data_IF_738241671450
#
_entry.id   IF_738241671450
#
_cell.length_a   1.000
_cell.length_b   1.000
_cell.length_c   1.000
_cell.angle_alpha   90.00
_cell.angle_beta   90.00
_cell.angle_gamma   90.00
#
_symmetry.space_group_name_H-M   'P 1'
#
loop_
_entity.id
_entity.type
_entity.pdbx_description
1 polymer ?
#
# COMPACT_ATOMS: atom_id res chain seq x y z
N UNK A 1 16.45 -7.93 17.46
CA UNK A 1 15.31 -6.64 17.50
C UNK A 1 13.92 -7.45 17.59
N UNK A 2 13.65 -6.87 18.75
CA UNK A 2 11.84 -6.84 18.76
C UNK A 2 10.73 -6.38 18.36
N UNK A 3 10.27 -6.49 17.01
CA UNK A 3 8.79 -5.94 16.60
C UNK A 3 7.82 -6.31 16.85
N UNK A 4 7.07 -5.35 17.04
CA UNK A 4 5.59 -5.43 17.21
C UNK A 4 5.23 -4.56 15.83
N UNK A 5 3.92 -5.61 15.29
CA UNK A 5 3.43 -5.19 13.76
C UNK A 5 1.85 -4.70 14.43
N UNK A 6 1.13 -3.89 13.53
CA UNK A 6 -0.01 -3.45 14.06
C UNK A 6 -0.74 -3.54 12.16
N UNK A 7 -1.52 -4.56 12.00
CA UNK A 7 -2.45 -4.54 10.54
C UNK A 7 -3.40 -4.12 10.66
N UNK A 8 -3.80 -2.66 9.81
CA UNK A 8 -4.89 -2.59 9.81
C UNK A 8 -5.62 -3.35 8.60
N UNK A 9 -6.82 -3.86 8.97
CA UNK A 9 -7.44 -4.89 7.55
C UNK A 9 -8.75 -4.00 7.69
N UNK A 10 -9.19 -4.03 6.01
CA UNK A 10 -10.69 -3.74 5.79
C UNK A 10 -10.68 -4.59 4.22
N UNK A 11 -12.09 -5.18 4.44
CA UNK A 11 -12.51 -5.48 2.64
C UNK A 11 -14.02 -5.23 3.23
N UNK A 12 -14.70 -4.76 1.87
CA UNK A 12 -15.52 -4.80 1.83
C UNK A 12 -16.89 -5.95 1.75
N UNK A 13 -16.32 -6.63 2.10
CA UNK A 13 -17.44 -8.25 1.70
C UNK A 13 -16.78 -8.84 2.67
N UNK A 14 -16.48 -8.38 3.71
CA UNK A 14 -15.71 -9.08 5.05
C UNK A 14 -14.46 -10.92 4.25
N UNK A 15 -14.21 -10.87 3.18
CA UNK A 15 -13.56 -11.55 2.99
C UNK A 15 -11.90 -11.72 3.22
N UNK A 16 -11.61 -12.30 3.60
CA UNK A 16 -9.55 -12.15 3.69
C UNK A 16 -9.23 -13.14 2.54
N UNK A 17 -8.71 -12.92 1.07
CA UNK A 17 -8.21 -13.29 0.39
C UNK A 17 -6.76 -13.84 0.62
N UNK A 18 -6.24 -14.21 -0.37
CA UNK A 18 -4.78 -15.08 -0.50
C UNK A 18 -3.82 -14.02 -0.15
N UNK A 19 -3.91 -12.61 -1.28
CA UNK A 19 -2.95 -11.82 -1.04
C UNK A 19 -2.89 -11.13 0.46
N UNK A 20 -4.32 -11.32 1.36
CA UNK A 20 -3.84 -10.85 2.56
C UNK A 20 -2.85 -12.34 3.49
N UNK A 21 -3.64 -12.99 3.23
CA UNK A 21 -2.43 -14.26 3.47
C UNK A 21 -1.50 -14.59 3.78
N UNK A 22 -0.60 -13.75 2.41
CA UNK A 22 1.11 -13.97 1.76
C UNK A 22 1.26 -12.81 2.63
N UNK A 23 0.89 -11.43 2.37
CA UNK A 23 1.36 -10.60 3.29
C UNK A 23 1.73 -10.96 5.12
N UNK A 24 0.63 -11.33 5.71
CA UNK A 24 0.42 -11.72 6.66
C UNK A 24 1.48 -12.96 7.07
N UNK A 25 2.05 -14.04 6.17
CA UNK A 25 3.54 -15.28 6.04
C UNK A 25 4.39 -14.25 6.36
N UNK A 26 4.30 -13.74 4.94
CA UNK A 26 5.83 -12.85 5.32
C UNK A 26 6.55 -11.69 5.81
N UNK A 27 5.06 -11.21 6.87
CA UNK A 27 5.07 -10.13 7.67
C UNK A 27 5.95 -11.07 9.38
N UNK A 28 5.03 -12.09 8.88
CA UNK A 28 5.54 -13.35 10.81
C UNK A 28 7.13 -13.62 10.50
N UNK A 29 7.63 -13.43 9.57
CA UNK A 29 9.28 -13.93 9.03
C UNK A 29 9.65 -12.57 9.90
N UNK A 30 9.83 -11.70 10.16
CA UNK A 30 10.53 -10.35 11.18
C UNK A 30 9.77 -10.04 12.43
N UNK A 31 8.56 -10.12 12.85
CA UNK A 31 7.56 -9.49 13.69
C UNK A 31 7.46 -10.65 14.39
N UNK A 32 7.68 -9.91 16.05
CA UNK A 32 7.66 -11.08 16.95
C UNK A 32 5.95 -10.84 17.60
N UNK A 33 5.84 -10.39 17.27
CA UNK A 33 4.07 -10.24 17.62
C UNK A 33 3.22 -9.30 16.54
N UNK A 34 2.36 -9.91 16.44
CA UNK A 34 1.78 -9.60 15.56
C UNK A 34 -0.05 -9.20 16.01
N UNK A 35 -0.47 -7.74 15.36
CA UNK A 35 -2.20 -7.32 16.21
C UNK A 35 -2.56 -7.05 14.89
N UNK A 36 -3.73 -7.66 14.49
CA UNK A 36 -4.61 -7.06 13.55
C UNK A 36 -5.77 -6.35 13.98
N UNK A 37 -6.17 -5.60 13.50
CA UNK A 37 -7.17 -4.74 13.53
C UNK A 37 -8.28 -4.35 12.26
N UNK A 38 -9.23 -4.93 12.46
CA UNK A 38 -10.78 -5.12 11.45
C UNK A 38 -11.46 -3.85 11.50
N UNK A 39 -11.18 -3.02 10.15
CA UNK A 39 -12.13 -2.11 9.99
C UNK A 39 -13.73 -2.78 9.75
N UNK A 40 -14.29 -3.00 10.27
CA UNK A 40 -15.80 -3.50 9.71
C UNK A 40 -16.10 -4.85 10.44
N UNK A 41 -16.83 -5.77 9.56
CA UNK A 41 -17.25 -6.88 9.52
C UNK A 41 -16.47 -7.81 8.61
N UNK A 42 -15.83 -8.85 9.79
CA UNK A 42 -14.88 -10.18 8.49
C UNK A 42 -15.73 -11.68 9.15
N UNK A 43 -16.24 -12.08 7.84
CA UNK A 43 -16.90 -13.19 7.61
C UNK A 43 -15.92 -14.33 8.46
N UNK A 44 -16.44 -15.08 9.17
CA UNK A 44 -15.68 -16.15 10.23
C UNK A 44 -14.74 -17.06 9.73
N UNK A 45 -14.53 -17.40 8.40
CA UNK A 45 -13.57 -18.15 7.66
C UNK A 45 -12.51 -17.10 8.09
N UNK A 46 -12.51 -15.47 7.79
CA UNK A 46 -11.57 -14.62 7.43
C UNK A 46 -11.05 -14.54 8.79
N UNK A 47 -11.83 -14.18 9.70
CA UNK A 47 -11.42 -14.46 10.84
C UNK A 47 -10.23 -15.47 11.27
N UNK A 48 -10.85 -17.10 10.89
CA UNK A 48 -9.88 -18.07 11.40
C UNK A 48 -8.56 -18.31 10.44
N UNK A 49 -8.57 -17.31 9.45
CA UNK A 49 -7.43 -17.28 8.42
C UNK A 49 -6.42 -15.96 9.27
N UNK A 50 -7.22 -15.12 9.34
CA UNK A 50 -6.19 -14.00 10.23
C UNK A 50 -5.87 -15.01 11.60
N UNK A 51 -6.35 -15.48 12.60
CA UNK A 51 -6.07 -16.21 13.21
C UNK A 51 -4.57 -16.89 13.68
N UNK A 52 -4.37 -17.33 12.63
CA UNK A 52 -3.23 -17.98 11.83
C UNK A 52 -2.08 -17.97 12.10
N UNK A 53 -2.01 -16.20 12.10
CA UNK A 53 -0.98 -15.62 12.14
C UNK A 53 -0.76 -14.34 12.26
N UNK A 54 -1.92 -14.01 13.12
CA UNK A 54 -1.72 -13.27 14.41
C UNK A 54 -1.89 -13.37 15.91
N UNK A 55 -1.19 -13.04 16.47
CA UNK A 55 -1.45 -12.81 18.38
C UNK A 55 -2.75 -12.34 18.80
N UNK A 56 -3.06 -11.40 17.89
CA UNK A 56 -4.44 -10.56 18.65
C UNK A 56 -5.10 -9.99 17.39
N UNK A 57 -6.51 -10.35 17.41
CA UNK A 57 -7.53 -9.93 16.16
C UNK A 57 -8.96 -9.00 16.87
N UNK A 58 -8.54 -7.83 16.77
CA UNK A 58 -9.49 -6.73 17.10
C UNK A 58 -10.42 -6.50 16.17
N UNK A 59 -11.36 -5.86 16.18
CA UNK A 59 -12.90 -5.53 15.42
C UNK A 59 -13.30 -4.11 15.61
N UNK A 60 -13.12 -3.70 15.13
CA UNK A 60 -14.15 -1.79 15.35
C UNK A 60 -15.05 -1.44 13.93
N UNK A 61 -15.54 -0.48 14.12
CA UNK A 61 -16.33 0.35 12.81
C UNK A 61 -15.74 0.78 11.96
N UNK A 62 -15.68 0.70 10.40
CA UNK A 62 -14.96 1.28 9.95
C UNK A 62 -15.04 3.00 9.65
N UNK A 63 -14.78 3.68 10.60
CA UNK A 63 -14.96 4.79 10.63
C UNK A 63 -12.87 5.32 11.00
N UNK A 64 -12.78 6.41 9.93
CA UNK A 64 -11.03 6.89 10.20
C UNK A 64 -10.14 6.36 9.82
N UNK A 65 -10.57 5.44 8.38
CA UNK A 65 -9.58 4.34 7.57
C UNK A 65 -8.47 3.68 8.69
N UNK A 66 -7.45 3.19 8.33
CA UNK A 66 -6.20 2.77 9.19
C UNK A 66 -5.54 4.00 9.93
N UNK A 67 -5.43 4.57 10.35
CA UNK A 67 -4.76 5.56 11.23
C UNK A 67 -5.91 5.40 12.26
N UNK A 68 -7.10 5.42 12.19
CA UNK A 68 -7.98 4.84 13.58
C UNK A 68 -7.65 3.45 13.92
N UNK A 69 -7.34 2.63 13.10
CA UNK A 69 -6.95 1.33 13.53
C UNK A 69 -5.55 1.64 14.02
N UNK A 70 -4.79 1.64 13.22
CA UNK A 70 -3.16 2.01 13.98
C UNK A 70 -3.47 2.68 15.36
N UNK A 71 -3.82 3.82 15.66
CA UNK A 71 -4.44 4.35 16.70
C UNK A 71 -5.32 3.66 17.84
N UNK A 72 -6.71 2.84 17.89
CA UNK A 72 -7.14 2.12 18.40
C UNK A 72 -5.95 1.14 18.83
N UNK A 73 -4.95 0.32 18.03
CA UNK A 73 -4.14 -0.75 18.72
C UNK A 73 -3.50 -0.28 20.00
N UNK A 74 -2.64 1.01 19.34
CA UNK A 74 -1.86 1.45 20.53
C UNK A 74 -2.40 2.27 21.45
N UNK A 75 -3.50 2.68 21.64
CA UNK A 75 -4.16 3.41 22.64
C UNK A 75 -4.72 1.98 23.84
N UNK A 76 -5.44 1.53 23.30
CA UNK A 76 -6.39 0.59 23.55
C UNK A 76 -6.53 -1.23 23.82
N UNK A 77 -5.70 -1.94 22.38
CA UNK A 77 -5.56 -3.09 22.20
C UNK A 77 -4.20 -3.39 22.86
N UNK A 78 -3.10 -3.01 22.54
CA UNK A 78 -1.99 -3.14 23.00
C UNK A 78 -1.42 -2.24 24.09
N UNK A 79 -1.62 -1.10 24.02
CA UNK A 79 -1.18 -0.59 25.37
C UNK A 79 0.04 0.21 25.25
N UNK A 80 0.38 1.67 25.44
CA UNK A 80 1.41 2.38 25.60
C UNK A 80 2.89 1.51 26.01
N UNK A 81 2.60 0.61 27.32
CA UNK A 81 3.34 0.05 28.65
C UNK A 81 4.09 -1.41 27.50
N UNK A 82 3.33 -1.93 26.30
CA UNK A 82 3.53 -2.93 26.17
C UNK A 82 3.94 -2.43 24.69
N UNK A 83 4.05 -1.05 24.21
CA UNK A 83 4.16 -1.17 22.75
C UNK A 83 5.83 -0.77 23.17
N UNK A 84 6.31 0.20 23.97
CA UNK A 84 7.50 0.69 25.06
C UNK A 84 8.57 -0.95 25.25
N UNK A 85 7.65 -2.00 24.94
CA UNK A 85 8.56 -3.21 25.33
C UNK A 85 9.75 -3.76 23.89
N UNK A 86 8.58 -3.04 23.08
CA UNK A 86 9.87 -3.14 21.54
C UNK A 86 10.91 -2.33 20.53
N UNK A 87 11.50 -2.73 20.11
CA UNK A 87 12.52 -1.87 19.33
C UNK A 87 12.13 -1.08 17.95
N UNK A 88 11.06 -1.91 17.62
CA UNK A 88 10.44 -1.39 16.24
C UNK A 88 9.30 -1.74 15.99
N UNK A 89 8.26 -0.44 15.93
CA UNK A 89 6.71 -0.73 15.45
C UNK A 89 6.29 -1.10 13.59
N UNK A 90 6.08 -1.82 13.34
CA UNK A 90 5.67 -1.68 11.99
C UNK A 90 4.26 -1.88 11.88
N UNK A 91 3.77 -0.44 11.14
CA UNK A 91 2.36 -0.01 10.84
C UNK A 91 1.89 -0.42 9.56
N UNK A 92 1.26 -1.12 9.14
CA UNK A 92 1.00 -1.56 7.68
C UNK A 92 -0.80 -2.02 7.58
N UNK A 93 -1.12 -1.92 6.39
CA UNK A 93 -2.28 -2.39 6.18
C UNK A 93 -2.34 -3.30 4.45
N UNK A 94 -3.47 -3.65 4.23
CA UNK A 94 -3.73 -4.73 3.07
C UNK A 94 -4.13 -4.12 1.75
N UNK A 95 -3.52 -3.02 1.34
CA UNK A 95 -4.13 -2.47 0.39
C UNK A 95 -3.18 -2.39 -0.81
N UNK A 96 -2.44 -3.54 -1.03
CA UNK A 96 -1.06 -3.57 -2.15
C UNK A 96 -1.18 -5.52 -1.83
N UNK A 97 -0.66 -5.97 -2.82
CA UNK A 97 -0.24 -6.65 -3.52
C UNK A 97 1.20 -7.30 -3.22
N UNK A 98 2.05 -8.15 -2.52
CA UNK A 98 2.83 -8.03 -2.73
C UNK A 98 3.27 -8.57 -0.73
N UNK A 99 4.88 -8.73 -0.63
CA UNK A 99 6.32 -8.34 -0.91
C UNK A 99 6.52 -9.48 -2.20
N UNK A 100 6.90 -8.63 -3.55
CA UNK A 100 7.55 -9.82 -4.32
C UNK A 100 9.03 -10.42 -4.35
N UNK A 101 9.40 -9.81 -2.80
CA UNK A 101 10.81 -10.29 -2.55
C UNK A 101 10.78 -10.56 -1.18
N UNK A 102 11.85 -11.22 -0.61
CA UNK A 102 11.98 -12.01 0.92
C UNK A 102 11.74 -10.20 1.61
N UNK A 103 10.71 -10.35 2.41
CA UNK A 103 10.50 -9.07 3.40
C UNK A 103 12.02 -8.94 4.24
N UNK A 104 12.38 -10.22 4.40
CA UNK A 104 13.63 -9.64 5.63
C UNK A 104 14.64 -8.63 4.92
N UNK A 105 15.19 -8.90 3.30
CA UNK A 105 15.66 -8.36 2.64
C UNK A 105 15.55 -7.01 2.29
N UNK A 106 14.25 -6.76 2.91
CA UNK A 106 13.71 -5.02 2.69
C UNK A 106 14.35 -4.45 4.35
N UNK A 107 14.14 -5.02 5.50
CA UNK A 107 14.70 -4.59 6.66
C UNK A 107 16.01 -4.88 6.51
N UNK A 108 16.86 -5.83 6.42
CA UNK A 108 18.13 -5.11 6.24
C UNK A 108 18.97 -4.67 5.32
N UNK A 109 18.38 -4.07 4.56
CA UNK A 109 18.59 -2.71 3.80
C UNK A 109 18.51 -2.02 4.26
N UNK A 110 17.15 -1.52 4.81
CA UNK A 110 16.57 -0.40 6.15
C UNK A 110 17.48 -0.19 7.24
N UNK A 111 17.75 -0.98 7.70
CA UNK A 111 18.78 -1.20 9.20
C UNK A 111 19.84 -0.78 8.94
N UNK A 112 20.62 -1.21 7.74
CA UNK A 112 21.76 -0.33 7.06
C UNK A 112 21.98 1.13 6.98
N UNK A 113 20.59 1.94 6.62
CA UNK A 113 20.25 3.39 6.47
C UNK A 113 20.15 4.11 7.66
N UNK A 114 19.54 2.74 8.99
CA UNK A 114 19.49 3.44 10.39
C UNK A 114 18.95 5.12 10.45
N UNK A 115 17.62 5.14 10.09
CA UNK A 115 16.81 6.09 10.25
C UNK A 115 15.71 6.27 11.47
N UNK A 116 15.63 7.11 11.83
CA UNK A 116 14.62 6.66 13.04
C UNK A 116 13.12 6.45 12.36
N UNK A 117 12.31 6.67 11.17
CA UNK A 117 11.38 6.15 11.18
C UNK A 117 11.59 6.27 9.44
N UNK A 118 10.48 4.76 8.69
CA UNK A 118 10.83 4.71 7.08
C UNK A 118 9.53 4.07 6.60
N UNK A 119 9.55 4.07 4.98
CA UNK A 119 8.42 3.30 4.88
C UNK A 119 8.48 2.57 3.10
N UNK A 120 7.79 2.06 2.53
CA UNK A 120 8.06 1.23 1.38
C UNK A 120 8.50 2.09 0.55
N UNK A 121 7.22 3.30 0.67
CA UNK A 121 7.60 4.44 -0.87
C UNK A 121 7.61 5.65 -0.05
N UNK A 122 7.74 6.84 -0.94
CA UNK A 122 7.62 8.06 -0.66
C UNK A 122 6.53 8.66 -1.59
N UNK A 123 6.11 10.13 -0.89
CA UNK A 123 5.27 10.80 -1.85
C UNK A 123 6.27 12.06 -2.12
N UNK A 124 6.27 12.13 -3.78
CA UNK A 124 7.25 13.68 -3.92
C UNK A 124 6.19 15.49 -3.21
N UNK A 125 6.79 16.82 -3.42
CA UNK A 125 6.36 17.67 -3.27
C UNK A 125 4.99 17.85 -4.11
N UNK A 126 3.98 18.63 -4.06
CA UNK A 126 2.90 18.56 -5.13
C UNK A 126 2.13 19.57 -4.75
N UNK A 127 1.29 20.52 -5.37
CA UNK A 127 0.99 21.40 -5.68
C UNK A 127 -0.32 21.24 -6.26
N UNK A 128 -1.86 21.75 -6.04
CA UNK A 128 -2.68 21.77 -6.61
C UNK A 128 -3.73 22.94 -5.76
N UNK A 129 -3.17 23.87 -7.20
CA UNK A 129 -3.70 25.50 -6.37
C UNK A 129 -2.72 25.77 -5.29
N UNK A 130 -3.88 26.36 -3.93
CA UNK A 130 -3.17 26.42 -2.84
C UNK A 130 -3.13 25.59 -2.04
N UNK A 131 -3.47 24.05 -2.31
CA UNK A 131 -3.51 22.59 -1.79
C UNK A 131 -1.86 22.34 -1.77
N UNK A 132 -0.77 22.34 -0.44
CA UNK A 132 0.52 22.32 -0.63
C UNK A 132 1.02 20.92 0.07
N UNK A 133 1.31 19.44 -1.09
CA UNK A 133 1.75 18.86 0.23
C UNK A 133 3.54 18.63 0.03
N UNK A 134 3.42 18.55 0.90
CA UNK A 134 5.42 18.50 1.32
C UNK A 134 5.59 16.73 0.73
N UNK A 135 6.57 16.50 0.52
CA UNK A 135 7.41 14.86 0.70
C UNK A 135 7.20 14.42 1.80
N UNK A 136 6.58 12.93 2.02
CA UNK A 136 6.26 12.04 3.14
C UNK A 136 6.71 10.60 2.77
N UNK A 137 6.64 10.22 3.39
CA UNK A 137 6.78 8.58 3.43
C UNK A 137 4.72 8.20 3.68
N UNK A 138 4.56 7.32 2.71
CA UNK A 138 3.47 6.89 2.29
C UNK A 138 2.99 5.81 3.43
N UNK A 139 2.27 5.75 4.29
CA UNK A 139 1.56 5.49 5.11
C UNK A 139 1.12 3.78 5.39
N UNK A 140 0.59 3.14 4.12
CA UNK A 140 0.25 1.80 3.88
C UNK A 140 0.99 0.98 4.69
N UNK A 141 2.64 1.49 5.07
CA UNK A 141 3.77 0.96 5.42
C UNK A 141 4.75 1.19 6.11
N UNK A 142 4.86 1.47 6.96
CA UNK A 142 5.83 2.29 8.14
C UNK A 142 6.61 1.47 9.29
N UNK A 143 7.89 1.87 9.08
CA UNK A 143 8.55 1.40 10.54
C UNK A 143 9.39 2.36 11.61
N UNK A 144 8.82 2.16 12.31
CA UNK A 144 9.16 3.39 13.23
C UNK A 144 10.67 2.62 14.75
N UNK A 145 11.72 2.93 14.06
CA UNK A 145 12.69 2.81 15.09
C UNK A 145 12.77 2.98 16.83
N UNK A 146 13.11 2.22 17.38
CA UNK A 146 13.58 2.24 19.49
C UNK A 146 13.50 4.29 19.18
N UNK A 147 14.57 4.69 18.71
CA UNK A 147 14.20 6.24 19.25
C UNK A 147 13.48 6.92 19.24
N UNK A 148 12.48 6.81 17.93
CA UNK A 148 11.46 7.48 18.05
C UNK A 148 9.93 6.64 18.53
N UNK A 149 10.15 5.88 18.99
CA UNK A 149 8.92 5.13 19.29
C UNK A 149 9.06 5.37 20.86
N UNK A 150 9.92 5.13 21.57
CA UNK A 150 10.16 5.48 22.69
C UNK A 150 10.04 6.71 23.25
N UNK A 151 9.79 7.81 22.24
CA UNK A 151 9.83 9.35 22.49
C UNK A 151 8.31 9.84 22.77
N UNK A 152 8.49 10.73 24.00
CA UNK A 152 6.96 11.42 24.30
C UNK A 152 6.70 12.12 23.14
N UNK A 153 6.73 12.74 21.99
CA UNK A 153 6.47 13.08 21.16
C UNK A 153 5.60 12.29 20.19
N UNK A 154 5.93 10.82 19.80
CA UNK A 154 5.51 9.97 19.23
C UNK A 154 4.29 9.64 19.90
N UNK A 155 4.06 9.19 21.27
CA UNK A 155 2.69 9.29 21.94
C UNK A 155 1.98 10.59 22.03
N UNK A 156 2.40 11.58 21.85
CA UNK A 156 1.50 13.00 21.73
C UNK A 156 1.29 13.30 20.80
N UNK A 157 2.02 12.49 19.45
CA UNK A 157 1.28 13.11 17.99
C UNK A 157 -0.04 12.24 17.41
N UNK A 158 -0.12 10.71 18.23
CA UNK A 158 -1.26 9.61 18.57
C UNK A 158 -2.17 9.92 19.43
N UNK A 159 -2.12 10.60 20.38
CA UNK A 159 -2.87 11.46 21.31
C UNK A 159 -3.59 12.67 20.42
N UNK A 160 -2.92 13.42 19.78
CA UNK A 160 -3.30 14.09 19.11
C UNK A 160 -4.34 14.05 18.08
N UNK A 161 -4.12 12.49 17.28
CA UNK A 161 -4.96 12.57 16.22
C UNK A 161 -6.66 12.55 16.29
N UNK A 162 -7.11 13.38 15.42
CA UNK A 162 -8.61 13.25 15.40
C UNK A 162 -9.07 11.89 14.94
N UNK A 163 -10.13 10.98 15.25
CA UNK A 163 -10.87 9.84 15.32
C UNK A 163 -12.14 10.44 14.44
N UNK A 164 -12.62 9.77 13.41
CA UNK A 164 -13.90 9.50 12.86
C UNK A 164 -13.40 10.14 11.69
N UNK A 165 -12.61 10.91 10.64
CA UNK A 165 -12.58 11.42 9.54
C UNK A 165 -13.31 10.77 8.96
N UNK A 166 -13.91 11.10 7.92
CA UNK A 166 -14.70 10.34 6.41
C UNK A 166 -14.14 11.09 5.54
N UNK A 167 -13.59 11.68 5.21
CA UNK A 167 -12.71 12.44 3.88
C UNK A 167 -11.52 11.80 4.06
N UNK A 168 -11.16 11.12 2.93
CA UNK A 168 -9.79 10.75 2.50
C UNK A 168 -8.72 11.71 2.43
N UNK A 169 -9.09 12.87 1.76
CA UNK A 169 -8.01 13.56 1.97
C UNK A 169 -7.53 14.20 3.26
N UNK A 170 -8.86 14.30 4.18
CA UNK A 170 -8.42 15.09 5.81
C UNK A 170 -8.02 14.08 6.49
N UNK A 171 -8.03 12.52 6.16
CA UNK A 171 -7.55 11.61 6.88
C UNK A 171 -5.74 11.97 6.44
N UNK A 172 -5.61 11.97 4.79
CA UNK A 172 -3.93 11.79 4.52
C UNK A 172 -3.37 13.15 5.61
N UNK A 173 -3.73 14.56 5.39
CA UNK A 173 -3.52 15.33 6.06
C UNK A 173 -3.32 15.24 7.70
N UNK A 174 -4.67 14.87 7.82
CA UNK A 174 -3.97 14.42 9.68
C UNK A 174 -2.99 13.27 10.14
N UNK A 175 -2.84 12.64 9.29
CA UNK A 175 -1.46 11.63 9.23
C UNK A 175 -0.67 11.48 8.66
N UNK A 176 -0.93 11.20 6.99
CA UNK A 176 0.34 10.79 6.59
C UNK A 176 1.74 11.70 6.04
N UNK A 177 0.94 13.15 5.61
CA UNK A 177 1.70 14.22 5.68
C UNK A 177 1.91 14.89 6.90
N UNK A 178 1.18 14.93 7.72
CA UNK A 178 1.58 15.05 9.03
C UNK A 178 2.50 14.50 10.02
N UNK A 179 2.75 13.43 9.71
CA UNK A 179 3.34 12.15 10.35
C UNK A 179 4.64 12.54 10.10
N UNK A 180 5.44 12.73 8.82
CA UNK A 180 6.45 12.98 8.17
C UNK A 180 7.19 14.24 8.73
N UNK A 181 6.13 15.33 8.60
CA UNK A 181 6.55 16.42 8.89
C UNK A 181 6.60 17.06 10.69
N UNK A 182 6.02 16.30 11.51
CA UNK A 182 5.80 16.38 12.85
C UNK A 182 7.41 15.87 13.12
N UNK A 183 7.67 14.32 13.05
CA UNK A 183 9.10 14.00 13.06
C UNK A 183 10.24 14.73 12.96
N UNK A 184 9.98 15.04 11.10
CA UNK A 184 11.54 15.44 10.42
C UNK A 184 11.19 16.92 11.54
N UNK A 185 10.64 17.86 11.98
CA UNK A 185 10.17 18.73 12.92
C UNK A 185 11.28 19.05 13.81
N UNK A 186 10.87 17.82 14.73
CA UNK A 186 11.56 17.51 15.76
C UNK A 186 12.58 16.70 15.61
N UNK A 187 13.25 16.61 14.80
CA UNK A 187 14.79 15.95 14.35
C UNK A 187 14.95 15.30 14.00
N UNK A 188 14.00 13.97 13.57
CA UNK A 188 13.76 12.44 13.49
C UNK A 188 14.16 12.32 11.87
N UNK A 189 15.47 11.73 11.95
CA UNK A 189 15.14 11.06 10.40
C UNK A 189 14.88 10.15 9.43
N UNK A 190 14.21 10.35 8.19
CA UNK A 190 13.15 9.59 8.14
C UNK A 190 13.77 9.24 5.98
N UNK A 191 13.75 7.80 5.33
CA UNK A 191 13.77 7.78 4.22
C UNK A 191 12.64 6.62 3.69
N UNK A 192 12.80 6.29 2.46
CA UNK A 192 11.88 5.06 2.21
C UNK A 192 12.67 3.92 1.35
N UNK A 193 12.06 3.14 1.82
CA UNK A 193 12.72 1.73 1.20
C UNK A 193 12.97 1.73 -0.99
N UNK A 194 11.88 2.56 -1.55
CA UNK A 194 12.32 2.51 -3.10
C UNK A 194 12.41 4.47 -3.05
N UNK A 195 13.28 4.70 -3.68
CA UNK A 195 13.71 5.97 -3.54
C UNK A 195 13.42 6.43 -5.10
N UNK A 196 12.39 7.50 -4.94
CA UNK A 196 11.86 7.64 -6.68
C UNK A 196 12.07 9.44 -6.95
N UNK A 197 12.79 9.88 -6.08
CA UNK A 197 13.50 11.14 -6.11
C UNK A 197 13.76 11.82 -7.70
N UNK A 198 14.47 11.26 -8.02
CA UNK A 198 15.13 10.94 -9.94
C UNK A 198 13.74 11.14 -10.86
N UNK A 199 12.76 10.46 -10.23
CA UNK A 199 10.72 10.49 -11.08
C UNK A 199 10.44 11.49 -10.47
N UNK A 200 10.86 12.62 -9.41
CA UNK A 200 9.72 13.57 -9.44
C UNK A 200 10.27 14.48 -10.19
N UNK A 201 9.49 15.16 -10.81
CA UNK A 201 9.40 15.81 -11.76
C UNK A 201 10.04 17.71 -11.16
N UNK A 202 10.54 18.88 -12.04
CA UNK A 202 10.75 19.60 -11.38
C UNK A 202 8.94 20.82 -11.37
N UNK A 203 8.45 20.06 -12.06
CA UNK A 203 6.72 20.68 -12.21
C UNK A 203 5.69 20.08 -10.88
N UNK A 204 6.25 20.74 -10.08
CA UNK A 204 5.37 20.23 -8.78
C UNK A 204 3.93 20.64 -8.70
N UNK A 205 3.18 21.01 -9.50
CA UNK A 205 1.83 21.72 -10.36
C UNK A 205 1.28 20.37 -10.98
N UNK A 206 1.98 19.45 -11.36
CA UNK A 206 1.51 18.44 -11.87
C UNK A 206 1.23 17.00 -11.06
N UNK A 207 0.26 16.11 -10.62
CA UNK A 207 0.05 15.67 -9.29
C UNK A 207 0.77 14.27 -10.14
N UNK A 208 1.81 14.17 -10.43
CA UNK A 208 2.69 12.99 -10.88
C UNK A 208 3.04 12.57 -9.30
N UNK A 209 2.40 10.87 -9.28
CA UNK A 209 2.67 10.16 -8.49
C UNK A 209 3.31 8.77 -9.32
N UNK A 210 5.09 8.18 -9.34
CA UNK A 210 5.29 7.36 -9.99
C UNK A 210 4.81 6.08 -9.35
N UNK A 211 4.62 5.74 -7.85
CA UNK A 211 3.59 4.89 -7.91
C UNK A 211 2.22 4.52 -9.16
N UNK A 212 1.85 5.48 -8.91
CA UNK A 212 0.25 5.70 -9.78
C UNK A 212 0.52 4.99 -11.01
N UNK A 213 1.42 5.84 -11.99
CA UNK A 213 1.27 5.85 -12.77
C UNK A 213 3.03 5.38 -13.49
N UNK A 214 3.75 4.70 -13.24
CA UNK A 214 5.06 4.00 -13.80
C UNK A 214 5.12 2.85 -12.63
N UNK A 215 4.04 1.58 -12.32
CA UNK A 215 4.20 0.54 -11.39
C UNK A 215 5.50 -0.48 -12.17
N UNK A 216 5.20 -0.85 -13.28
CA UNK A 216 6.25 -1.49 -13.66
C UNK A 216 7.23 -0.92 -13.78
N UNK A 217 7.81 0.59 -14.05
CA UNK A 217 8.91 1.09 -13.86
C UNK A 217 9.91 0.61 -12.62
N UNK A 218 9.25 1.00 -11.44
CA UNK A 218 9.53 0.92 -10.35
C UNK A 218 9.71 -0.54 -9.57
N UNK A 219 8.55 -1.68 -10.70
CA UNK A 219 8.93 -2.94 -9.98
C UNK A 219 10.50 -3.43 -10.72
N UNK A 220 10.36 -2.59 -12.29
CA UNK A 220 11.80 -3.64 -12.52
C UNK A 220 13.00 -2.74 -12.32
N UNK A 221 13.01 -1.63 -12.32
CA UNK A 221 14.45 -0.59 -12.42
C UNK A 221 14.21 -0.20 -10.90
N UNK A 222 13.82 -0.01 -9.81
CA UNK A 222 13.63 0.67 -9.00
C UNK A 222 13.78 -0.21 -7.73
N UNK A 223 13.05 -1.61 -8.11
CA UNK A 223 12.87 -3.04 -7.05
C UNK A 223 11.59 -2.72 -6.56
N UNK A 224 10.55 -2.22 -6.83
CA UNK A 224 9.65 -1.86 -5.84
C UNK A 224 8.62 -3.46 -5.30
N UNK A 225 9.03 -3.45 -4.23
CA UNK A 225 8.51 -4.95 -4.25
C UNK A 225 6.77 -5.02 -3.84
N UNK A 226 5.93 -4.43 -4.04
CA UNK A 226 4.51 -4.13 -4.15
C UNK A 226 3.80 -3.67 -5.73
N UNK A 227 2.33 -3.93 -5.54
CA UNK A 227 1.64 -3.24 -6.63
C UNK A 227 0.06 -2.93 -6.08
N UNK A 228 0.04 -1.97 -6.05
CA UNK A 228 -0.90 -1.08 -5.35
C UNK A 228 -2.69 -1.78 -5.99
N UNK A 229 -3.15 -2.45 -4.68
CA UNK A 229 -4.55 -3.28 -5.20
C UNK A 229 -5.60 -1.58 -5.92
N UNK A 230 -5.41 -0.44 -5.82
CA UNK A 230 -6.34 0.90 -6.15
C UNK A 230 -6.27 1.11 -7.74
N UNK A 231 -5.00 0.58 -7.93
CA UNK A 231 -4.33 0.88 -9.44
C UNK A 231 -5.90 0.01 -10.37
N UNK A 232 -5.91 -0.71 -9.64
CA UNK A 232 -7.26 -1.41 -10.87
C UNK A 232 -8.43 -1.16 -11.48
N UNK A 233 -9.09 -0.40 -10.86
CA UNK A 233 -10.24 0.73 -11.60
C UNK A 233 -9.94 1.04 -12.83
N UNK A 234 -8.31 1.87 -12.77
CA UNK A 234 -8.26 2.58 -13.69
C UNK A 234 -7.55 1.98 -14.80
N UNK A 235 -6.94 0.94 -14.98
CA UNK A 235 -6.94 0.36 -15.88
C UNK A 235 -7.83 0.14 -16.93
N UNK A 236 -9.29 0.25 -16.96
CA UNK A 236 -10.20 0.34 -18.01
C UNK A 236 -10.31 1.90 -18.55
N UNK A 237 -10.00 2.85 -18.07
CA UNK A 237 -10.40 3.93 -18.53
C UNK A 237 -8.68 4.95 -18.61
N UNK A 238 -7.52 4.02 -18.71
CA UNK A 238 -6.59 5.07 -19.03
C UNK A 238 -5.74 3.56 -19.35
N UNK A 239 -5.49 4.00 -20.90
CA UNK A 239 -4.85 2.77 -21.77
C UNK A 239 -3.10 2.79 -21.23
N UNK A 240 -2.94 3.54 -21.28
CA UNK A 240 -0.95 3.47 -20.59
C UNK A 240 -1.22 3.01 -19.49
N UNK A 241 -1.80 3.60 -18.15
CA UNK A 241 -1.63 2.73 -17.44
C UNK A 241 -2.22 0.93 -17.04
N UNK A 242 -3.27 0.99 -18.07
CA UNK A 242 -3.42 -0.14 -18.29
C UNK A 242 -2.41 -1.40 -18.99
N UNK A 243 -0.95 -0.83 -19.35
CA UNK A 243 -0.02 -1.68 -20.53
C UNK A 243 0.75 -1.07 -19.18
N UNK A 244 1.29 -0.48 -18.11
CA UNK A 244 2.02 -0.58 -17.19
C UNK A 244 1.81 -1.77 -16.16
N UNK A 245 0.00 -1.76 -15.75
CA UNK A 245 -0.15 -3.38 -14.92
C UNK A 245 -0.29 -4.31 -15.39
N UNK A 246 -0.42 -4.29 -16.73
CA UNK A 246 -0.27 -5.35 -17.62
C UNK A 246 1.49 -6.48 -17.32
N UNK A 247 2.16 -5.37 -18.15
CA UNK A 247 3.43 -5.40 -17.56
C UNK A 247 4.13 -5.79 -16.21
N UNK A 248 3.50 -5.38 -15.56
CA UNK A 248 3.79 -5.50 -13.75
C UNK A 248 3.61 -6.56 -13.39
N UNK A 249 2.25 -7.25 -13.93
CA UNK A 249 1.62 -8.72 -13.55
C UNK A 249 2.49 -9.32 -14.21
N UNK A 250 3.10 -9.37 -15.58
CA UNK A 250 3.90 -10.02 -16.03
C UNK A 250 5.11 -9.89 -15.96
N UNK A 251 5.97 -9.35 -15.27
CA UNK A 251 7.15 -8.77 -14.64
C UNK A 251 6.92 -10.06 -13.04
N UNK A 252 5.94 -9.89 -12.19
CA UNK A 252 5.75 -10.95 -11.11
C UNK A 252 5.50 -12.04 -11.49
N UNK A 253 4.81 -12.34 -12.49
CA UNK A 253 4.59 -13.78 -12.63
C UNK A 253 5.92 -14.24 -13.37
N UNK A 254 6.91 -13.67 -14.13
CA UNK A 254 8.26 -14.20 -14.63
C UNK A 254 9.13 -14.10 -13.80
N UNK A 255 8.95 -13.28 -13.22
CA UNK A 255 10.87 -12.66 -11.93
C UNK A 255 10.85 -13.26 -11.13
N UNK A 256 9.19 -13.59 -10.16
CA UNK A 256 9.46 -13.45 -8.71
C UNK A 256 8.84 -14.69 -8.17
N UNK A 257 8.80 -15.15 -6.94
CA UNK A 257 7.99 -16.75 -6.58
C UNK A 257 6.87 -16.24 -6.54
N UNK A 258 5.68 -14.83 -6.39
CA UNK A 258 4.96 -14.29 -6.18
C UNK A 258 3.91 -14.80 -7.06
N UNK A 259 2.65 -15.91 -6.59
CA UNK A 259 1.73 -16.39 -7.58
C UNK A 259 1.31 -15.15 -8.08
N UNK A 260 1.34 -14.68 -9.49
CA UNK A 260 0.57 -13.33 -9.85
C UNK A 260 -1.23 -14.12 -10.38
N UNK A 261 -1.73 -15.53 -9.92
CA UNK A 261 -3.03 -15.56 -9.88
C UNK A 261 -2.99 -15.07 -8.80
N UNK A 262 -2.81 -15.14 -7.41
CA UNK A 262 -3.23 -13.96 -6.43
C UNK A 262 -3.79 -12.60 -6.92
N UNK A 263 -3.06 -12.07 -7.51
CA UNK A 263 -3.65 -10.86 -8.02
C UNK A 263 -5.02 -10.61 -9.04
N UNK A 264 -5.00 -11.89 -9.87
CA UNK A 264 -5.86 -11.96 -10.82
C UNK A 264 -7.54 -12.32 -10.17
N UNK A 265 -7.09 -13.45 -9.12
CA UNK A 265 -8.23 -13.73 -8.08
C UNK A 265 -9.08 -12.73 -6.98
N UNK A 266 -7.86 -12.05 -6.75
CA UNK A 266 -8.10 -11.02 -5.92
C UNK A 266 -9.45 -9.69 -6.88
N UNK A 267 -8.78 -9.31 -7.70
CA UNK A 267 -8.96 -8.60 -8.62
C UNK A 267 -10.44 -8.46 -9.17
N UNK A 268 -10.78 -10.40 -9.86
CA UNK A 268 -11.81 -10.08 -10.57
C UNK A 268 -13.37 -10.33 -9.28
N UNK A 269 -12.32 -10.69 -7.59
CA UNK A 269 -14.01 -10.47 -6.60
C UNK A 269 -13.86 -9.38 -6.77
N UNK A 270 -13.18 -8.66 -6.34
CA UNK A 270 -13.32 -6.83 -6.63
C UNK A 270 -13.69 -6.48 -7.79
N UNK A 271 -13.99 -6.62 -8.95
CA UNK A 271 -14.15 -5.91 -9.91
C UNK A 271 -15.98 -5.17 -10.26
N UNK A 272 -15.98 -4.38 -10.73
CA UNK A 272 -17.66 -3.73 -11.35
C UNK A 272 -17.43 -4.82 -12.03
N UNK A 273 -18.90 -5.53 -12.52
CA UNK A 273 -18.92 -6.32 -13.68
C UNK A 273 -19.73 -5.33 -14.86
N UNK A 274 -19.69 -3.87 -14.99
CA UNK A 274 -19.83 -3.01 -15.87
C UNK A 274 -19.19 -2.81 -16.25
N UNK A 275 -18.21 -2.06 -15.08
CA UNK A 275 -16.43 -1.44 -15.90
C UNK A 275 -16.03 -2.90 -16.78
N UNK A 276 -15.53 -3.88 -16.42
CA UNK A 276 -15.73 -5.08 -17.01
C UNK A 276 -16.51 -5.07 -18.56
N UNK A 277 -17.02 -5.13 -18.50
CA UNK A 277 -18.42 -5.21 -19.57
C UNK A 277 -17.72 -4.03 -20.66
N UNK A 278 -17.69 -2.57 -20.12
CA UNK A 278 -17.23 -1.59 -20.83
C UNK A 278 -15.52 -2.12 -21.42
N UNK A 279 -14.86 -2.57 -20.54
CA UNK A 279 -13.53 -2.56 -20.88
C UNK A 279 -13.68 -4.14 -22.05
N UNK A 280 -14.19 -4.80 -21.90
CA UNK A 280 -14.41 -5.69 -22.74
C UNK A 280 -14.95 -5.96 -23.97
N UNK A 281 -15.63 -5.06 -23.93
CA UNK A 281 -16.48 -4.51 -25.13
C UNK A 281 -15.92 -3.41 -25.87
N UNK A 282 -14.55 -2.31 -25.48
CA UNK A 282 -13.95 -1.62 -25.81
C UNK A 282 -12.80 -2.36 -26.73
N UNK A 283 -11.98 -3.72 -26.36
CA UNK A 283 -11.53 -4.25 -26.79
C UNK A 283 -12.08 -5.40 -27.63
N UNK A 284 -13.20 -5.62 -27.92
CA UNK A 284 -13.67 -6.30 -29.40
C UNK A 284 -14.05 -5.33 -30.26
N UNK A 285 -14.31 -3.86 -30.57
CA UNK A 285 -14.68 -2.54 -31.01
C UNK A 285 -13.26 -2.60 -31.81
N UNK A 286 -11.95 -2.21 -30.87
CA UNK A 286 -10.40 -2.19 -31.25
C UNK A 286 -10.14 -3.49 -32.44
N UNK A 287 -10.24 -4.84 -31.67
CA UNK A 287 -9.63 -5.87 -32.75
C UNK A 287 -10.74 -6.35 -33.80
N UNK A 288 -11.84 -5.89 -34.14
CA UNK A 288 -12.85 -6.07 -35.11
C UNK A 288 -12.30 -4.90 -35.68
N UNK A 289 -12.36 -3.63 -35.74
CA UNK A 289 -11.66 -3.14 -36.90
C UNK A 289 -9.99 -3.16 -36.82
N UNK A 290 -9.26 -3.88 -36.42
CA UNK A 290 -8.00 -4.00 -36.83
C UNK A 290 -7.87 -5.47 -37.74
N UNK A 291 -8.92 -6.48 -37.70
CA UNK A 291 -9.41 -7.21 -38.85
C UNK A 291 -10.00 -7.09 -39.69
N UNK A 292 -10.43 -6.17 -39.89
CA UNK A 292 -11.43 -5.58 -41.04
C UNK A 292 -10.35 -4.54 -41.88
N UNK A 293 -9.40 -3.87 -40.70
CA UNK A 293 -8.29 -3.22 -41.80
C UNK A 293 -7.33 -3.90 -42.31
N UNK A 294 -6.90 -5.22 -42.36
CA UNK A 294 -6.34 -5.76 -42.51
C UNK A 294 -6.82 -6.88 -43.82
N UNK A 295 -8.12 -6.67 -43.65
CA UNK A 295 -8.51 -7.65 -45.14
C UNK A 295 -8.89 -6.91 -46.21
N UNK A 296 -9.06 -5.19 -46.17
CA UNK A 296 -8.86 -4.36 -47.23
C UNK A 296 -7.50 -4.23 -47.51
N UNK A 297 -6.31 -5.06 -47.36
CA UNK A 297 -5.01 -4.30 -47.93
C UNK A 297 -5.09 -5.78 -48.07
N UNK A 298 -5.64 -6.43 -48.22
CA UNK A 298 -5.17 -8.13 -48.74
C UNK A 298 -5.70 -7.98 -49.97
N UNK A 299 -6.55 -7.05 -50.38
CA UNK A 299 -7.04 -7.49 -51.74
C UNK A 299 -6.63 -6.29 -52.85
N UNK A 300 -5.24 -6.49 -53.84
CA UNK A 300 -5.57 -6.06 -55.00
C UNK A 300 -4.22 -7.25 -55.59
N UNK A 301 -4.48 -8.32 -56.74
CA UNK A 301 -3.40 -8.77 -57.53
C UNK A 301 -3.19 -8.57 -58.60
N UNK A 302 -2.23 -7.92 -59.17
CA UNK A 302 -1.48 -7.71 -60.36
C UNK A 302 -0.96 -9.14 -60.92
#
# INVERSE_FOLDING_TARGET
>A
MKRLGICAVYDRQGIIDESVIYLLKEMNTVLSYMVIVCNGEIGKDGVRKLQVYADEVHFRPNIGYDVAAYKAALENYVGWDTVGQYDELVLFNTTFFGPFCPIQSIFDEMNKRKKDFWGLTRHGEMRLGDYHVLPHVQSYFLVISENLLHSDVFKEFWNSRKEGLEDIVAAIDNFEISFTRTFEQEGYSWDSYVDTRDLEGEDIENNFNPLVYLPYTLLKEYGLPILKKRLWPWTYTEKELGNQIAAAVSYIDRYTEYDANIIWRCMLRNADVNELRKALHLHFIVSSQKLEGNMLDSGNPR
#
